data_IF_889407891614
#
_entry.id   IF_889407891614
#
_cell.length_a   1.000
_cell.length_b   1.000
_cell.length_c   1.000
_cell.angle_alpha   90.00
_cell.angle_beta   90.00
_cell.angle_gamma   90.00
#
_symmetry.space_group_name_H-M   'P 1'
#
loop_
_entity.id
_entity.type
_entity.pdbx_description
1 polymer ?
#
# COMPACT_ATOMS: atom_id res chain seq x y z
N UNK A 1 -12.65 -5.00 -3.92
CA UNK A 1 -11.58 -5.51 -3.67
C UNK A 1 -11.06 -4.89 -2.76
N UNK A 2 -10.91 -6.20 -1.93
CA UNK A 2 -10.58 -6.42 -0.37
C UNK A 2 -9.12 -6.07 -0.10
N UNK A 3 -9.02 -4.97 0.38
CA UNK A 3 -7.55 -4.41 1.12
C UNK A 3 -7.16 -4.41 2.34
N UNK A 4 -5.63 -4.84 3.01
CA UNK A 4 -5.60 -4.77 4.03
C UNK A 4 -4.87 -3.47 4.69
N UNK A 5 -5.03 -2.73 5.63
CA UNK A 5 -4.16 -1.82 6.15
C UNK A 5 -2.53 -2.05 6.70
N UNK A 6 -1.75 -1.31 5.72
CA UNK A 6 -0.36 -2.08 6.62
C UNK A 6 0.25 -1.34 7.78
N UNK A 7 0.00 -0.23 7.83
CA UNK A 7 0.69 0.82 8.99
C UNK A 7 -0.77 1.48 9.84
N UNK A 8 -0.12 1.85 10.96
CA UNK A 8 -1.25 2.62 11.69
C UNK A 8 -1.92 3.66 10.74
N UNK A 9 -2.88 4.54 11.10
CA UNK A 9 -3.14 5.65 10.55
C UNK A 9 -4.01 6.54 11.77
N UNK A 10 -4.89 5.90 11.99
CA UNK A 10 -5.64 6.81 12.78
C UNK A 10 -6.67 5.39 14.50
N UNK A 11 -5.47 5.70 15.08
CA UNK A 11 -5.79 3.87 15.97
C UNK A 11 -7.03 4.26 16.62
N UNK A 12 -7.77 5.70 17.20
CA UNK A 12 -8.33 6.08 17.95
C UNK A 12 -9.86 5.95 16.90
N UNK A 13 -9.54 6.04 15.40
CA UNK A 13 -10.62 5.74 14.60
C UNK A 13 -10.86 4.01 14.34
N UNK A 14 -9.81 2.85 14.91
CA UNK A 14 -9.93 2.14 14.31
C UNK A 14 -9.66 1.37 12.99
N UNK A 15 -8.33 2.39 12.68
CA UNK A 15 -8.06 2.44 11.10
C UNK A 15 -6.61 2.24 11.56
N UNK A 16 -5.77 0.82 11.64
CA UNK A 16 -4.33 0.46 12.12
C UNK A 16 -3.65 -0.48 11.14
N UNK A 17 -3.27 -0.63 11.31
CA UNK A 17 -2.59 -1.77 10.91
C UNK A 17 -2.75 -3.48 10.99
N UNK A 18 -3.57 -4.27 9.72
CA UNK A 18 -4.63 -5.20 10.47
C UNK A 18 -5.68 -4.72 10.05
N UNK A 19 -6.34 -3.49 9.84
CA UNK A 19 -7.65 -3.48 9.16
C UNK A 19 -7.82 -3.77 7.99
N UNK A 20 -9.06 -4.44 7.68
CA UNK A 20 -9.48 -4.88 6.61
C UNK A 20 -10.21 -4.04 6.22
N UNK A 21 -10.76 -3.66 4.91
CA UNK A 21 -11.53 -2.43 3.98
C UNK A 21 -12.12 -3.29 2.56
N UNK A 22 -12.36 -2.44 1.85
CA UNK A 22 -13.07 -2.50 0.29
C UNK A 22 -11.93 -1.26 -0.20
N UNK A 23 -11.69 -1.79 -1.03
CA UNK A 23 -11.12 -0.25 -2.41
C UNK A 23 -12.34 -0.08 -2.76
N UNK A 24 -12.64 1.18 -2.51
CA UNK A 24 -13.51 1.60 -3.65
C UNK A 24 -13.35 2.44 -5.06
N UNK A 25 -12.06 3.09 -4.96
CA UNK A 25 -11.66 3.87 -6.20
C UNK A 25 -10.29 4.90 -5.66
N UNK A 26 -9.55 4.28 -6.70
CA UNK A 26 -8.00 5.45 -6.57
C UNK A 26 -8.42 6.16 -7.32
N UNK A 27 -7.65 7.65 -6.70
CA UNK A 27 -7.87 8.71 -7.32
C UNK A 27 -6.01 9.24 -7.24
N UNK A 28 -6.37 10.08 -8.91
CA UNK A 28 -5.42 10.06 -9.52
C UNK A 28 -5.34 11.72 -9.70
N UNK A 29 -3.76 12.05 -9.87
CA UNK A 29 -4.10 13.66 -10.46
C UNK A 29 -4.42 13.75 -11.90
N UNK A 30 -4.19 12.65 -13.09
CA UNK A 30 -5.01 12.63 -14.48
C UNK A 30 -6.79 12.26 -14.27
N UNK A 31 -7.34 12.04 -13.35
CA UNK A 31 -8.71 12.43 -13.11
C UNK A 31 -8.90 13.17 -12.36
N UNK A 32 -7.98 14.45 -12.44
CA UNK A 32 -8.51 16.06 -12.60
C UNK A 32 -8.57 16.73 -13.73
N UNK A 33 -7.38 16.02 -14.43
CA UNK A 33 -7.23 16.68 -16.07
C UNK A 33 -7.65 15.23 -16.94
N UNK A 34 -8.67 15.29 -17.45
CA UNK A 34 -9.53 14.18 -18.38
C UNK A 34 -9.14 14.23 -19.58
N UNK A 35 -8.36 14.54 -20.16
CA UNK A 35 -7.49 14.69 -21.40
C UNK A 35 -5.89 13.38 -21.67
N UNK A 36 -5.24 13.25 -21.10
CA UNK A 36 -4.37 13.04 -20.83
C UNK A 36 -4.30 11.38 -20.12
N UNK A 37 -4.97 10.57 -21.19
CA UNK A 37 -4.44 9.20 -20.74
C UNK A 37 -4.00 9.13 -21.95
N UNK A 38 -2.20 8.69 -21.41
CA UNK A 38 -1.21 8.04 -22.14
C UNK A 38 -1.22 6.69 -22.83
N UNK A 39 -2.29 6.41 -23.57
CA UNK A 39 -1.69 5.25 -24.73
C UNK A 39 -0.52 4.72 -24.44
N UNK A 40 -0.20 3.69 -23.24
CA UNK A 40 0.86 2.98 -23.43
C UNK A 40 0.63 1.53 -24.25
N UNK A 41 0.88 1.57 -25.29
CA UNK A 41 0.47 0.17 -26.33
C UNK A 41 1.99 -0.83 -25.54
N UNK A 42 1.42 -1.61 -24.93
CA UNK A 42 2.36 -2.84 -24.65
C UNK A 42 2.01 -3.63 -24.95
N UNK A 43 2.76 -4.80 -25.91
CA UNK A 43 2.37 -5.93 -26.39
C UNK A 43 1.50 -7.24 -25.70
N UNK A 44 2.24 -6.98 -24.37
CA UNK A 44 1.79 -7.67 -22.92
C UNK A 44 0.88 -7.35 -22.06
N UNK A 45 -0.09 -6.37 -22.27
CA UNK A 45 -1.25 -5.62 -21.84
C UNK A 45 -2.07 -5.20 -22.82
N UNK A 46 -3.52 -5.35 -21.79
CA UNK A 46 -4.95 -4.82 -22.79
C UNK A 46 -4.47 -3.14 -23.21
N UNK A 47 -5.33 -2.70 -24.11
CA UNK A 47 -5.11 -1.35 -25.16
C UNK A 47 -6.09 -0.61 -23.77
N UNK A 48 -6.47 -1.05 -23.06
CA UNK A 48 -7.58 -0.53 -21.31
C UNK A 48 -6.63 -0.53 -20.24
N UNK A 49 -5.38 -1.06 -20.68
CA UNK A 49 -4.58 -0.68 -19.15
C UNK A 49 -3.49 0.67 -19.05
N UNK A 50 -4.51 1.24 -17.93
CA UNK A 50 -4.23 2.33 -17.32
C UNK A 50 -2.79 2.54 -16.23
N UNK A 51 -1.97 2.51 -16.37
CA UNK A 51 -0.62 2.67 -15.39
C UNK A 51 -1.07 3.94 -14.79
N UNK A 52 -0.93 3.86 -13.17
CA UNK A 52 -1.44 4.65 -12.00
C UNK A 52 0.06 5.02 -11.93
N UNK A 53 0.95 5.89 -11.95
CA UNK A 53 1.84 6.55 -11.70
C UNK A 53 2.37 7.10 -9.89
N UNK A 54 1.19 7.49 -9.68
CA UNK A 54 1.44 8.54 -8.57
C UNK A 54 -0.26 8.79 -8.16
N UNK A 55 -0.73 7.88 -7.07
CA UNK A 55 -1.89 8.14 -6.82
C UNK A 55 -2.02 9.47 -5.64
N UNK A 56 -3.02 10.39 -5.52
CA UNK A 56 -3.41 10.93 -4.81
C UNK A 56 -3.62 10.15 -3.61
N UNK A 57 -4.43 9.44 -3.01
CA UNK A 57 -5.27 8.98 -2.20
C UNK A 57 -6.35 7.65 -3.06
N UNK A 58 -6.08 6.74 -1.82
CA UNK A 58 -7.26 5.35 -2.07
C UNK A 58 -8.95 5.96 -1.06
N UNK A 59 -9.61 5.86 -1.40
CA UNK A 59 -11.04 6.03 -0.81
C UNK A 59 -10.91 4.58 -0.68
N UNK A 60 -10.73 4.17 1.06
CA UNK A 60 -11.50 2.70 1.53
C UNK A 60 -12.75 2.66 2.38
N UNK A 61 -13.48 1.81 1.88
CA UNK A 61 -14.36 1.62 2.96
C UNK A 61 -14.07 0.50 4.44
N UNK A 62 -14.27 1.21 5.15
CA UNK A 62 -13.73 0.43 6.46
C UNK A 62 -15.06 0.30 7.33
N UNK A 63 -15.84 -0.83 7.12
CA UNK A 63 -17.13 -0.87 8.20
C UNK A 63 -16.80 -0.41 9.68
N UNK A 64 -15.61 -1.24 10.24
CA UNK A 64 -15.60 -1.31 11.59
C UNK A 64 -14.43 -0.26 11.98
N UNK A 65 -14.39 0.86 11.18
CA UNK A 65 -14.31 2.15 11.39
C UNK A 65 -15.08 3.35 12.55
N UNK A 66 -14.91 4.01 13.60
CA UNK A 66 -15.59 4.14 14.74
C UNK A 66 -15.46 6.01 13.71
N UNK A 67 -15.75 6.08 12.53
CA UNK A 67 -16.04 7.57 12.28
C UNK A 67 -17.22 7.79 12.44
N UNK A 68 -17.44 9.04 13.29
CA UNK A 68 -18.78 9.26 14.07
C UNK A 68 -19.09 10.92 12.68
N UNK A 69 -17.97 10.94 12.50
CA UNK A 69 -18.33 12.48 11.83
C UNK A 69 -17.91 11.95 10.01
N UNK A 70 -18.71 12.48 9.06
CA UNK A 70 -18.89 12.08 8.01
C UNK A 70 -17.76 12.76 7.86
N UNK A 71 -16.54 12.66 6.78
CA UNK A 71 -15.61 13.67 5.84
C UNK A 71 -17.01 14.08 5.71
N UNK A 72 -17.23 15.00 5.04
CA UNK A 72 -18.08 16.03 3.93
C UNK A 72 -17.77 15.70 2.95
N UNK A 73 -19.47 15.28 2.42
CA UNK A 73 -18.99 14.75 0.92
C UNK A 73 -19.19 12.98 1.32
N UNK A 74 -18.85 12.77 1.98
CA UNK A 74 -17.96 11.20 2.35
C UNK A 74 -19.07 10.59 2.85
N UNK A 75 -19.57 9.83 2.12
CA UNK A 75 -20.40 8.22 3.16
C UNK A 75 -19.67 7.85 4.34
N UNK A 76 -19.93 7.74 5.40
CA UNK A 76 -19.27 7.71 7.20
C UNK A 76 -18.37 6.39 7.07
N UNK A 77 -18.57 5.24 6.60
CA UNK A 77 -17.55 4.50 6.33
C UNK A 77 -16.28 4.73 5.51
N UNK A 78 -16.41 5.24 4.57
CA UNK A 78 -15.56 5.33 3.27
C UNK A 78 -14.11 6.62 3.56
N UNK A 79 -13.16 6.09 3.77
CA UNK A 79 -11.92 7.03 4.59
C UNK A 79 -10.79 6.91 3.16
N UNK A 80 -10.19 8.54 3.08
CA UNK A 80 -9.39 8.58 2.22
C UNK A 80 -8.12 8.12 2.92
N UNK A 81 -7.43 7.03 2.49
CA UNK A 81 -5.95 6.54 2.32
C UNK A 81 -5.01 7.23 1.46
N UNK A 82 -3.86 7.95 2.23
CA UNK A 82 -3.19 8.74 1.28
C UNK A 82 -1.61 8.19 1.40
N UNK A 83 -0.87 8.34 0.27
CA UNK A 83 0.48 7.61 -0.19
C UNK A 83 1.02 8.26 1.24
N UNK A 84 2.13 7.10 1.86
CA UNK A 84 3.11 7.22 2.74
C UNK A 84 4.82 6.81 2.38
N UNK A 85 5.25 7.79 2.60
CA UNK A 85 7.12 7.51 2.51
C UNK A 85 7.53 6.66 3.84
N UNK A 86 8.01 5.76 3.18
CA UNK A 86 9.25 4.80 4.01
C UNK A 86 10.22 4.41 3.55
N UNK A 87 11.24 4.43 4.90
CA UNK A 87 12.64 4.79 4.15
C UNK A 87 13.33 3.91 5.31
N UNK A 88 13.72 2.51 3.89
CA UNK A 88 14.62 1.43 4.88
C UNK A 88 16.16 1.64 4.66
N UNK A 89 17.14 1.89 5.51
CA UNK A 89 17.98 1.69 5.65
C UNK A 89 18.77 0.05 6.14
N UNK A 90 19.51 -0.54 4.48
CA UNK A 90 20.08 -1.63 4.67
C UNK A 90 21.35 -1.46 5.01
N UNK A 91 21.80 -2.20 6.06
CA UNK A 91 23.40 -2.29 6.21
C UNK A 91 23.92 -3.18 5.52
N UNK A 92 24.81 -2.97 4.86
CA UNK A 92 25.54 -4.63 4.04
C UNK A 92 26.72 -4.97 4.02
N UNK A 93 26.97 -4.56 5.62
CA UNK A 93 27.92 -5.18 6.19
C UNK A 93 28.22 -6.57 6.22
N UNK A 94 26.94 -7.11 6.25
CA UNK A 94 26.74 -9.17 6.00
C UNK A 94 26.90 -9.32 4.77
N UNK A 95 26.52 -8.49 4.02
CA UNK A 95 26.46 -8.88 1.92
C UNK A 95 27.83 -8.52 1.25
N UNK A 96 28.67 -8.21 1.99
CA UNK A 96 30.03 -7.57 1.53
C UNK A 96 31.21 -8.08 1.74
N UNK A 97 31.79 -8.70 0.92
CA UNK A 97 32.96 -9.49 1.31
C UNK A 97 34.45 -8.03 0.70
N UNK A 98 35.39 -8.51 1.53
CA UNK A 98 36.20 -7.57 1.61
C UNK A 98 36.89 -7.31 0.53
N UNK A 99 36.75 -7.93 -1.07
CA UNK A 99 37.17 -7.76 -2.00
C UNK A 99 36.04 -6.18 -2.93
N UNK A 100 34.68 -6.82 -2.21
CA UNK A 100 33.80 -5.57 -3.13
C UNK A 100 33.91 -4.18 -2.48
N UNK A 101 34.04 -4.37 -1.12
CA UNK A 101 34.51 -3.37 -0.13
C UNK A 101 35.31 -2.05 -0.87
N UNK A 102 36.08 -2.76 -1.49
CA UNK A 102 36.80 -1.71 -2.74
C UNK A 102 36.32 -0.95 -3.20
N UNK A 103 35.26 -1.69 -3.85
CA UNK A 103 34.18 -1.25 -5.27
C UNK A 103 33.63 -0.30 -4.94
N UNK A 104 33.09 -0.64 -3.37
CA UNK A 104 31.41 0.35 -3.13
C UNK A 104 32.23 1.50 -2.49
N UNK A 105 33.48 2.14 -2.89
CA UNK A 105 33.84 3.02 -2.12
C UNK A 105 33.60 3.42 -0.22
N UNK A 106 33.84 2.18 0.01
CA UNK A 106 33.75 2.12 1.65
C UNK A 106 32.04 2.51 2.12
N UNK A 107 31.14 2.69 1.58
CA UNK A 107 29.41 2.42 1.75
C UNK A 107 29.05 1.10 2.31
N UNK A 108 28.86 1.20 3.66
CA UNK A 108 28.53 0.83 4.41
C UNK A 108 27.02 0.45 4.66
N UNK A 109 25.78 1.16 4.11
CA UNK A 109 24.61 1.22 3.99
C UNK A 109 24.04 1.88 2.47
N UNK A 110 23.07 1.24 2.78
CA UNK A 110 22.08 1.93 1.02
C UNK A 110 20.85 2.11 1.73
N UNK A 111 19.92 3.20 1.70
CA UNK A 111 18.97 3.81 2.26
C UNK A 111 17.96 4.18 0.66
N UNK A 112 16.68 2.98 1.19
CA UNK A 112 15.99 3.11 0.14
C UNK A 112 14.68 3.77 0.88
N UNK A 113 13.97 4.64 0.03
CA UNK A 113 12.52 5.07 0.38
C UNK A 113 11.45 4.84 -0.96
N UNK A 114 10.67 4.52 -0.36
CA UNK A 114 9.66 4.24 -1.23
C UNK A 114 7.87 5.34 -0.51
N UNK A 115 7.63 6.08 -1.42
CA UNK A 115 6.24 6.24 -1.15
C UNK A 115 5.10 5.67 -1.88
N UNK A 116 4.24 5.05 -1.19
CA UNK A 116 2.97 4.27 -2.04
C UNK A 116 1.96 4.22 -0.88
N UNK A 117 0.56 4.11 -1.38
CA UNK A 117 -0.26 3.74 -0.25
C UNK A 117 -0.09 2.77 0.50
N UNK A 118 -0.51 2.67 2.17
CA UNK A 118 -0.39 1.83 2.72
C UNK A 118 -1.27 0.49 3.07
N UNK A 119 -1.61 0.26 1.44
CA UNK A 119 -2.99 -1.08 1.54
C UNK A 119 -2.33 -2.25 0.76
N UNK A 120 -2.65 -3.33 1.15
CA UNK A 120 -2.60 -4.70 0.09
C UNK A 120 -3.53 -5.03 0.19
N UNK A 121 -3.64 -6.23 -1.46
CA UNK A 121 -4.43 -6.66 -1.41
C UNK A 121 -4.66 -7.53 -0.10
N UNK A 122 -6.29 -8.12 -0.03
CA UNK A 122 -6.50 -8.89 0.95
C UNK A 122 -6.92 -10.08 0.55
N UNK A 123 -6.91 -10.86 -0.46
CA UNK A 123 -7.07 -11.97 -1.09
C UNK A 123 -6.42 -13.01 -0.49
N UNK A 124 -5.40 -13.38 -0.61
CA UNK A 124 -4.86 -14.33 0.68
C UNK A 124 -3.43 -13.80 1.22
N UNK A 125 -2.82 -14.26 2.30
CA UNK A 125 -1.93 -13.80 2.92
C UNK A 125 -1.10 -15.06 3.39
N UNK A 126 0.40 -15.31 3.40
CA UNK A 126 1.11 -16.53 3.88
C UNK A 126 1.01 -16.53 5.53
N UNK A 127 0.93 -17.65 5.91
CA UNK A 127 0.81 -17.66 7.73
C UNK A 127 1.75 -16.67 7.89
N UNK A 128 3.09 -16.99 7.61
CA UNK A 128 3.79 -15.75 8.40
C UNK A 128 3.36 -14.23 8.38
N UNK A 129 2.81 -13.67 7.43
CA UNK A 129 2.55 -12.28 7.79
C UNK A 129 0.96 -12.09 7.97
N UNK A 130 0.36 -13.32 8.33
CA UNK A 130 -0.68 -13.77 9.43
C UNK A 130 -0.23 -13.24 10.93
N UNK A 131 1.02 -13.58 11.35
CA UNK A 131 1.39 -13.90 12.79
C UNK A 131 1.50 -12.48 13.28
N UNK A 132 0.90 -12.50 14.52
CA UNK A 132 0.50 -11.29 15.53
C UNK A 132 -0.57 -10.40 15.04
N UNK A 133 -1.24 -10.93 13.71
CA UNK A 133 -2.53 -10.18 13.73
C UNK A 133 -3.51 -10.73 13.83
N UNK A 134 -5.06 -9.72 14.04
CA UNK A 134 -6.04 -10.41 14.41
C UNK A 134 -7.28 -10.06 13.51
N UNK A 135 -7.32 -11.47 12.63
CA UNK A 135 -8.35 -11.73 11.73
C UNK A 135 -9.34 -12.24 12.18
N UNK A 136 -10.36 -11.70 11.75
CA UNK A 136 -11.97 -12.11 12.13
C UNK A 136 -12.28 -13.31 11.44
N UNK A 137 -11.99 -13.77 9.92
CA UNK A 137 -12.18 -14.75 9.30
C UNK A 137 -11.19 -15.17 8.77
N UNK A 138 -11.06 -16.07 7.35
CA UNK A 138 -10.06 -16.42 7.07
C UNK A 138 -10.26 -18.11 6.80
N UNK A 139 -10.09 -18.54 5.20
CA UNK A 139 -9.77 -19.74 4.77
C UNK A 139 -8.35 -20.33 4.45
N UNK A 140 -8.17 -21.58 5.20
CA UNK A 140 -7.01 -22.18 5.42
C UNK A 140 -7.43 -23.55 5.10
N UNK A 141 -6.32 -23.70 3.86
CA UNK A 141 -6.05 -25.11 3.22
C UNK A 141 -4.85 -25.18 4.03
N UNK A 142 -5.01 -27.25 4.16
CA UNK A 142 -4.18 -27.81 5.26
C UNK A 142 -3.52 -28.62 4.87
N UNK A 143 -3.14 -28.95 3.28
CA UNK A 143 -2.76 -29.92 2.89
C UNK A 143 -1.47 -30.26 3.00
#
# INVERSE_FOLDING_TARGET
MPVLITHNIATELHISNGSIGRLVRIVTDDDQNLQNTHNFSHPKFPTNTVYITQPLYALVELPQSKLTSCLTNLQPTIVPIVPQQKTIKIDLKSFITPAQKRFLNNKTSITISRTQLPIVPAYAMTTHKCQGKTLPYGIIDLV
#
